data_IF_603077513499
#
_entry.id   IF_603077513499
#
_cell.length_a   1.000
_cell.length_b   1.000
_cell.length_c   1.000
_cell.angle_alpha   90.00
_cell.angle_beta   90.00
_cell.angle_gamma   90.00
#
_symmetry.space_group_name_H-M   'P 1'
#
loop_
_entity.id
_entity.type
_entity.pdbx_description
1 polymer ?
#
# COMPACT_ATOMS: atom_id res chain seq x y z
N UNK A 1 -1.04 -3.11 11.28
CA UNK A 1 -0.97 -2.21 10.24
C UNK A 1 -2.19 -1.64 10.27
N UNK A 2 -2.05 -0.30 10.09
CA UNK A 2 -3.21 0.51 10.50
C UNK A 2 -4.04 0.49 8.88
N UNK A 3 -5.46 0.67 9.48
CA UNK A 3 -6.75 1.25 8.23
C UNK A 3 -7.39 2.39 8.79
N UNK A 4 -7.34 4.08 7.93
CA UNK A 4 -8.72 4.71 9.10
C UNK A 4 -9.77 4.15 8.61
N UNK A 5 -10.32 3.53 7.31
CA UNK A 5 -12.05 3.25 7.87
C UNK A 5 -12.06 2.09 8.52
N UNK A 6 -11.41 1.55 8.86
CA UNK A 6 -11.48 0.30 9.97
C UNK A 6 -11.94 1.02 11.25
N UNK A 7 -11.21 2.00 11.87
CA UNK A 7 -11.00 2.62 12.65
C UNK A 7 -12.62 3.83 12.40
N UNK A 8 -12.35 4.06 11.51
CA UNK A 8 -13.72 4.93 11.77
C UNK A 8 -14.95 4.02 11.55
N UNK A 9 -14.99 2.97 10.76
CA UNK A 9 -16.07 1.97 11.04
C UNK A 9 -16.39 1.02 12.03
N UNK A 10 -15.81 1.09 13.53
CA UNK A 10 -15.21 0.27 14.01
C UNK A 10 -15.21 -0.93 14.26
N UNK A 11 -14.88 -1.36 13.01
CA UNK A 11 -14.41 -2.59 12.43
C UNK A 11 -13.26 -3.62 12.69
N UNK A 12 -12.71 -4.91 12.79
CA UNK A 12 -12.20 -5.87 13.73
C UNK A 12 -11.66 -5.88 12.41
N UNK A 13 -10.17 -4.99 12.11
CA UNK A 13 -8.77 -5.56 10.84
C UNK A 13 -8.19 -5.61 11.37
N UNK A 14 -8.29 -6.98 12.71
CA UNK A 14 -7.02 -7.76 13.08
C UNK A 14 -6.27 -8.20 12.46
N UNK A 15 -4.95 -8.98 12.60
CA UNK A 15 -4.22 -8.94 10.89
C UNK A 15 -4.14 -10.81 11.20
N UNK A 16 -4.21 -11.23 10.33
CA UNK A 16 -4.41 -12.92 10.09
C UNK A 16 -2.90 -12.80 10.15
N UNK A 17 -2.45 -14.51 10.64
CA UNK A 17 -1.08 -14.46 10.98
C UNK A 17 -0.35 -14.95 9.77
N UNK A 18 -1.34 -15.57 8.44
CA UNK A 18 -0.57 -15.45 7.29
C UNK A 18 -0.49 -14.54 6.83
N UNK A 19 -0.94 -13.55 6.71
CA UNK A 19 -0.94 -12.20 6.25
C UNK A 19 0.87 -11.96 6.80
N UNK A 20 1.05 -11.89 7.49
CA UNK A 20 2.07 -11.06 8.67
C UNK A 20 3.84 -11.31 7.59
N UNK A 21 4.16 -12.38 7.39
CA UNK A 21 4.96 -12.54 6.36
C UNK A 21 5.41 -11.55 5.18
N UNK A 22 3.87 -11.00 3.89
CA UNK A 22 3.52 -10.29 3.28
C UNK A 22 3.77 -8.97 3.74
N UNK A 23 3.32 -8.44 4.71
CA UNK A 23 3.25 -7.51 5.01
C UNK A 23 4.87 -6.75 5.31
N UNK A 24 5.80 -8.08 6.39
CA UNK A 24 7.17 -7.22 6.71
C UNK A 24 7.77 -7.41 5.21
N UNK A 25 7.28 -8.28 4.59
CA UNK A 25 8.32 -7.48 2.95
C UNK A 25 8.06 -6.75 2.59
N UNK A 26 6.74 -6.20 2.55
CA UNK A 26 6.19 -4.97 1.61
C UNK A 26 7.17 -4.01 2.29
N UNK A 27 7.06 -3.59 3.86
CA UNK A 27 7.77 -3.06 5.14
C UNK A 27 9.19 -2.85 4.65
N UNK A 28 9.86 -4.03 4.48
CA UNK A 28 11.07 -4.36 5.20
C UNK A 28 11.62 -3.68 3.39
N UNK A 29 11.19 -4.33 2.13
CA UNK A 29 11.70 -4.71 0.77
C UNK A 29 11.38 -2.79 0.19
N UNK A 30 10.38 -2.37 0.32
CA UNK A 30 9.63 -1.47 0.09
C UNK A 30 9.60 0.10 0.51
N UNK A 31 8.67 -0.09 1.40
CA UNK A 31 8.42 1.07 2.42
C UNK A 31 9.90 1.39 2.95
N UNK A 32 10.08 0.92 3.92
CA UNK A 32 11.12 1.72 4.59
C UNK A 32 12.72 1.75 3.66
N UNK A 33 12.56 1.60 2.64
CA UNK A 33 13.89 1.76 1.69
C UNK A 33 13.39 3.05 0.73
N UNK A 34 12.26 3.34 0.34
CA UNK A 34 11.20 4.14 0.32
C UNK A 34 11.15 5.38 0.71
N UNK A 35 10.95 5.48 2.13
CA UNK A 35 10.65 6.40 3.13
C UNK A 35 12.29 7.32 3.29
N UNK A 36 13.20 6.30 3.16
CA UNK A 36 14.60 6.78 3.74
C UNK A 36 15.03 7.57 2.05
N UNK A 37 14.68 7.30 1.17
CA UNK A 37 15.23 7.87 0.08
C UNK A 37 14.15 9.30 -0.56
N UNK A 38 13.31 8.95 -0.01
CA UNK A 38 11.96 9.93 -0.34
C UNK A 38 12.34 11.51 0.65
N UNK A 39 12.74 10.76 1.83
CA UNK A 39 13.06 12.18 2.95
C UNK A 39 11.78 13.01 3.31
N UNK A 40 10.95 12.57 3.16
CA UNK A 40 9.32 13.21 3.37
C UNK A 40 8.67 12.30 4.26
N UNK A 41 7.70 12.82 5.10
CA UNK A 41 6.56 11.84 5.46
C UNK A 41 5.58 11.22 4.67
N UNK A 42 6.03 10.33 4.78
CA UNK A 42 4.55 8.83 4.37
C UNK A 42 3.63 8.34 5.03
N UNK A 43 2.60 8.63 5.18
CA UNK A 43 1.32 8.21 6.24
C UNK A 43 0.27 7.50 5.54
N UNK A 44 0.36 6.09 6.17
CA UNK A 44 -0.12 5.11 5.58
C UNK A 44 -2.00 5.53 5.91
N UNK A 45 -2.14 5.33 4.81
CA UNK A 45 -3.96 5.70 5.02
C UNK A 45 -4.65 4.45 5.33
N UNK A 46 -4.70 3.17 4.43
CA UNK A 46 -4.78 1.75 4.51
C UNK A 46 -3.36 1.08 4.30
N UNK A 47 -3.25 0.30 5.05
CA UNK A 47 -2.99 -1.30 4.96
C UNK A 47 -3.46 -2.57 4.50
N UNK A 48 -3.35 -3.54 5.92
CA UNK A 48 -4.21 -4.68 5.48
C UNK A 48 -5.92 -4.26 5.66
N UNK A 49 -6.54 -5.10 5.03
CA UNK A 49 -8.23 -4.84 4.65
C UNK A 49 -8.47 -6.44 5.18
N UNK A 50 -9.60 -6.55 6.28
CA UNK A 50 -10.17 -7.65 6.46
C UNK A 50 -11.32 -7.96 4.78
N UNK A 51 -11.45 -9.07 5.33
CA UNK A 51 -12.95 -9.35 3.67
C UNK A 51 -13.94 -8.32 4.10
N UNK A 52 -14.16 -8.08 5.28
CA UNK A 52 -15.38 -7.24 5.81
C UNK A 52 -15.32 -5.99 5.60
N UNK A 53 -14.05 -5.35 5.88
CA UNK A 53 -13.52 -3.98 5.40
C UNK A 53 -13.45 -3.51 3.87
N UNK A 54 -12.80 -4.50 3.30
CA UNK A 54 -12.72 -4.20 1.74
C UNK A 54 -13.67 -4.61 0.97
N UNK A 55 -14.70 -4.80 1.39
CA UNK A 55 -16.10 -5.14 0.73
C UNK A 55 -17.05 -3.74 0.72
N UNK A 56 -16.66 -3.07 2.23
CA UNK A 56 -17.42 -1.76 2.50
C UNK A 56 -16.66 -1.03 2.09
N UNK A 57 -15.74 -0.42 1.60
CA UNK A 57 -14.86 0.32 1.05
C UNK A 57 -14.85 -0.13 -0.89
N UNK A 58 -15.64 -0.85 -1.16
CA UNK A 58 -15.27 -1.12 -2.43
C UNK A 58 -14.49 -1.55 -3.56
N UNK A 59 -13.70 -2.34 -2.14
CA UNK A 59 -12.57 -3.29 -2.85
C UNK A 59 -12.80 -4.05 -3.56
N UNK A 60 -11.71 -4.37 -4.78
CA UNK A 60 -12.07 -5.47 -5.46
C UNK A 60 -11.88 -6.92 -4.69
N UNK A 61 -12.50 -7.92 -5.22
CA UNK A 61 -11.75 -9.18 -4.74
C UNK A 61 -10.66 -9.62 -4.49
N UNK A 62 -10.15 -9.47 -5.53
CA UNK A 62 -8.71 -10.09 -5.98
C UNK A 62 -7.03 -8.82 -4.94
N UNK A 63 -8.17 -7.77 -4.29
CA UNK A 63 -7.20 -6.62 -3.68
C UNK A 63 -6.10 -7.05 -2.92
N UNK A 64 -4.59 -6.98 -3.15
CA UNK A 64 -3.49 -7.00 -3.16
C UNK A 64 -3.83 -6.86 -1.28
N UNK A 65 -4.34 -5.61 -0.61
CA UNK A 65 -4.71 -4.99 0.67
C UNK A 65 -5.29 -6.74 1.89
N UNK A 66 -5.86 -7.15 0.48
CA UNK A 66 -6.19 -8.43 1.88
C UNK A 66 -5.35 -9.51 1.91
N UNK A 67 -3.78 -9.42 1.12
CA UNK A 67 -2.84 -10.47 1.15
C UNK A 67 -1.93 -10.01 2.32
N UNK A 68 -1.64 -8.37 2.57
CA UNK A 68 -1.27 -7.57 2.85
C UNK A 68 0.34 -7.42 2.28
N UNK A 69 -0.26 -7.11 0.94
CA UNK A 69 1.05 -6.98 -0.27
C UNK A 69 0.89 -5.34 -0.73
N UNK A 70 -0.03 -4.68 0.03
CA UNK A 70 -0.46 -3.34 -0.73
C UNK A 70 -0.82 -2.00 0.63
N UNK A 71 -0.24 -1.02 0.22
CA UNK A 71 -0.52 0.19 1.29
C UNK A 71 -1.24 1.36 0.19
N UNK A 72 -2.26 2.61 0.85
CA UNK A 72 -2.40 3.30 0.37
C UNK A 72 -1.64 4.72 1.31
N UNK A 73 -0.84 5.58 0.81
CA UNK A 73 -0.03 6.23 1.25
C UNK A 73 0.03 7.99 1.11
N UNK A 74 -0.91 8.67 2.05
CA UNK A 74 -0.87 10.18 1.44
C UNK A 74 0.34 10.62 2.18
N UNK A 75 0.84 11.64 1.23
CA UNK A 75 2.20 12.68 1.54
C UNK A 75 1.83 13.83 0.74
N UNK A 76 2.86 15.07 0.74
CA UNK A 76 2.39 16.20 0.76
C UNK A 76 3.17 16.42 -0.88
N UNK A 77 3.47 15.87 -1.22
CA UNK A 77 3.98 15.48 -2.77
C UNK A 77 3.91 13.79 -3.25
N UNK A 78 2.70 13.74 -4.02
CA UNK A 78 2.77 11.97 -4.49
C UNK A 78 3.41 11.88 -5.73
N UNK A 79 3.66 12.91 -6.26
CA UNK A 79 4.09 12.99 -7.57
C UNK A 79 5.84 12.42 -7.69
N UNK A 80 6.37 13.59 -6.64
CA UNK A 80 7.61 13.42 -6.11
C UNK A 80 8.02 11.91 -5.45
N UNK A 81 7.52 11.53 -5.15
CA UNK A 81 6.99 10.11 -4.24
C UNK A 81 6.83 9.00 -5.16
N UNK A 82 5.97 9.06 -6.34
CA UNK A 82 6.19 8.17 -7.53
C UNK A 82 7.24 8.45 -8.49
N UNK A 83 7.95 9.93 -8.39
CA UNK A 83 9.39 10.07 -9.22
C UNK A 83 10.39 9.38 -8.40
N UNK A 84 10.48 9.33 -7.36
CA UNK A 84 11.74 8.90 -5.99
C UNK A 84 11.26 7.28 -6.00
N UNK A 85 10.28 6.62 -6.54
CA UNK A 85 10.08 5.28 -6.46
C UNK A 85 10.58 4.78 -7.74
N UNK A 86 10.51 5.14 -8.60
CA UNK A 86 11.42 5.24 -9.99
C UNK A 86 12.78 5.23 -9.57
N UNK A 87 13.13 6.49 -9.31
CA UNK A 87 14.82 6.67 -9.06
C UNK A 87 15.47 5.73 -8.40
N UNK A 88 15.07 5.19 -7.26
CA UNK A 88 15.66 4.60 -6.40
C UNK A 88 15.61 3.41 -6.48
N UNK A 89 14.84 2.68 -7.95
CA UNK A 89 15.09 1.75 -8.40
C UNK A 89 14.57 0.00 -7.37
N UNK A 90 13.66 0.36 -6.80
CA UNK A 90 12.99 -0.68 -5.67
C UNK A 90 12.26 -1.47 -6.38
N UNK A 91 11.79 -2.89 -5.82
CA UNK A 91 11.19 -3.36 -6.66
C UNK A 91 9.30 -3.37 -5.80
N UNK A 92 8.87 -3.31 -6.85
CA UNK A 92 7.53 -3.28 -6.80
C UNK A 92 6.39 -3.75 -7.73
N UNK A 93 5.42 -4.22 -7.37
CA UNK A 93 4.26 -4.59 -8.04
C UNK A 93 3.40 -3.60 -8.86
N UNK A 94 2.71 -2.78 -8.07
CA UNK A 94 2.16 -1.88 -8.55
C UNK A 94 2.45 -0.37 -7.75
N UNK A 95 2.29 0.53 -8.76
CA UNK A 95 2.03 2.12 -8.02
C UNK A 95 0.86 2.63 -9.00
N UNK A 96 -0.41 2.71 -8.09
CA UNK A 96 -1.79 3.82 -8.66
C UNK A 96 -1.72 5.17 -7.96
N UNK A 97 -1.32 6.13 -8.88
CA UNK A 97 -1.86 7.43 -8.76
C UNK A 97 -3.11 7.41 -8.57
N UNK A 98 -3.99 7.97 -7.43
CA UNK A 98 -5.33 8.42 -7.22
C UNK A 98 -5.64 9.77 -7.04
N UNK A 99 -5.96 10.65 -8.15
CA UNK A 99 -5.95 12.05 -8.09
C UNK A 99 -7.12 12.08 -7.11
N UNK A 100 -8.22 12.32 -7.36
CA UNK A 100 -9.19 12.14 -6.75
C UNK A 100 -8.98 12.30 -5.59
N UNK A 101 -8.95 11.02 -4.81
CA UNK A 101 -8.63 10.27 -3.39
C UNK A 101 -7.38 10.94 -2.41
N UNK A 102 -6.58 11.74 -3.02
CA UNK A 102 -5.50 12.33 -2.42
C UNK A 102 -4.34 11.61 -1.92
N UNK A 103 -4.34 10.01 -2.26
CA UNK A 103 -3.19 9.37 -2.00
C UNK A 103 -2.51 8.33 -3.25
N UNK A 104 -1.25 7.56 -2.98
CA UNK A 104 -0.72 6.41 -3.80
C UNK A 104 -1.17 4.98 -3.24
N UNK A 105 -1.46 4.57 -4.23
CA UNK A 105 -1.56 2.62 -3.64
C UNK A 105 0.05 2.49 -4.49
N UNK A 106 0.29 1.68 -3.18
CA UNK A 106 2.11 0.65 -4.09
C UNK A 106 1.73 -0.62 -2.81
N UNK A 107 2.27 -1.54 -4.06
CA UNK A 107 1.93 -2.79 -3.77
C UNK A 107 3.49 -3.91 -4.05
N UNK A 108 3.41 -4.25 -3.21
CA UNK A 108 4.50 -5.36 -3.82
C UNK A 108 4.37 -7.24 -3.05
N UNK A 109 4.24 -7.94 -4.11
CA UNK A 109 4.30 -9.15 -4.19
C UNK A 109 5.37 -9.82 -3.04
N UNK A 110 4.84 -11.11 -2.31
CA UNK A 110 6.14 -11.57 -1.38
C UNK A 110 6.29 -12.70 -2.49
N UNK A 111 5.45 -13.28 -3.45
CA UNK A 111 5.45 -14.41 -4.23
C UNK A 111 4.92 -14.08 -6.06
N UNK A 112 5.84 -14.60 -6.60
CA UNK A 112 5.81 -14.08 -8.28
C UNK A 112 6.50 -12.98 -8.48
N UNK A 113 5.82 -12.80 -9.36
CA UNK A 113 5.93 -11.52 -10.85
C UNK A 113 5.78 -10.15 -10.24
N UNK A 114 6.84 -9.38 -9.90
CA UNK A 114 6.24 -7.79 -9.91
C UNK A 114 6.36 -7.12 -10.61
N UNK A 115 5.25 -6.34 -11.17
CA UNK A 115 5.08 -5.70 -12.66
C UNK A 115 5.23 -4.86 -12.91
N UNK A 116 6.11 -4.17 -11.97
CA UNK A 116 6.65 -2.54 -12.21
C UNK A 116 5.43 -1.68 -12.73
N UNK A 117 4.28 -1.76 -12.45
CA UNK A 117 3.43 -1.57 -12.90
C UNK A 117 2.99 0.00 -13.08
N UNK A 118 3.03 1.35 -13.39
CA UNK A 118 2.51 2.71 -12.59
C UNK A 118 0.96 2.51 -13.64
N UNK A 119 0.38 3.49 -12.78
CA UNK A 119 -1.20 3.56 -12.94
C UNK A 119 -1.71 5.02 -12.79
N UNK A 120 -2.38 5.75 -13.30
CA UNK A 120 -3.52 6.92 -13.09
C UNK A 120 -4.86 6.85 -12.93
N UNK A 121 -5.51 7.09 -12.02
CA UNK A 121 -7.09 6.84 -11.69
C UNK A 121 -7.06 8.59 -11.00
#
# INVERSE_FOLDING_TARGET
MYSAMAVELGLNNALPSEVIPAIRNLTVRLLEPLRIYHRQPMYIMSGYRSEELNRLVGGAPSSQHMKGEAVDIYTVDRNRLLEDLVASCLNFDQAILYRTKGFIHLSLKKHGVNRKQILFK
#
